data_IF_067599272167
#
_entry.id   IF_067599272167
#
_cell.length_a   1.000
_cell.length_b   1.000
_cell.length_c   1.000
_cell.angle_alpha   90.00
_cell.angle_beta   90.00
_cell.angle_gamma   90.00
#
_symmetry.space_group_name_H-M   'P 1'
#
loop_
_entity.id
_entity.type
_entity.pdbx_description
1 polymer ?
#
# COMPACT_ATOMS: atom_id res chain seq x y z
N UNK A 1 -5.19 5.30 23.82
CA UNK A 1 -5.41 3.79 24.31
C UNK A 1 -5.28 2.70 23.36
N UNK A 2 -6.25 3.08 22.35
CA UNK A 2 -6.38 2.12 21.25
C UNK A 2 -5.08 1.33 20.36
N UNK A 3 -4.25 2.56 20.14
CA UNK A 3 -3.21 1.76 19.38
C UNK A 3 -2.53 1.15 20.53
N UNK A 4 -2.18 1.61 21.97
CA UNK A 4 -1.40 0.08 22.64
C UNK A 4 -2.38 -0.91 22.54
N UNK A 5 -3.15 -1.13 23.26
CA UNK A 5 -3.98 -2.24 23.73
C UNK A 5 -3.86 -2.83 21.90
N UNK A 6 -4.45 -2.40 20.88
CA UNK A 6 -4.21 -2.79 19.64
C UNK A 6 -3.07 -3.99 19.53
N UNK A 7 -2.21 -3.13 19.59
CA UNK A 7 -0.30 -3.61 19.12
C UNK A 7 -0.55 -4.50 20.13
N UNK A 8 -0.36 -4.45 21.54
CA UNK A 8 0.53 -5.45 22.45
C UNK A 8 -0.89 -6.43 22.62
N UNK A 9 -1.57 -6.46 22.52
CA UNK A 9 -2.60 -7.90 22.21
C UNK A 9 -2.43 -8.59 20.67
N UNK A 10 -1.88 -7.60 19.34
CA UNK A 10 -1.42 -8.43 18.40
C UNK A 10 -0.18 -8.91 18.45
N UNK A 11 0.89 -8.34 18.96
CA UNK A 11 1.64 -8.76 19.33
C UNK A 11 2.21 -10.18 19.84
N UNK A 12 1.41 -10.24 21.28
CA UNK A 12 1.55 -11.39 21.87
C UNK A 12 0.85 -12.40 21.08
N UNK A 13 -0.23 -12.45 20.03
CA UNK A 13 -0.92 -13.28 19.68
C UNK A 13 -0.39 -13.95 18.21
N UNK A 14 0.27 -13.07 17.50
CA UNK A 14 1.52 -13.12 16.38
C UNK A 14 2.31 -13.86 16.48
N UNK A 15 3.02 -14.61 17.81
CA UNK A 15 4.25 -15.74 17.82
C UNK A 15 3.29 -17.36 17.86
N UNK A 16 1.92 -17.13 17.82
CA UNK A 16 0.85 -18.50 18.32
C UNK A 16 0.62 -19.08 16.81
N UNK A 17 0.73 -18.12 15.96
CA UNK A 17 0.34 -18.50 14.48
C UNK A 17 1.10 -19.77 13.71
N UNK A 18 2.34 -19.35 13.95
CA UNK A 18 3.36 -20.85 13.65
C UNK A 18 3.67 -21.88 14.70
N UNK A 19 3.07 -21.52 15.61
CA UNK A 19 3.58 -22.58 16.97
C UNK A 19 2.05 -23.38 16.51
N UNK A 20 0.75 -23.07 16.31
CA UNK A 20 -0.37 -24.03 15.85
C UNK A 20 -0.03 -24.15 14.51
N UNK A 21 0.45 -23.81 13.74
CA UNK A 21 0.95 -24.51 12.25
C UNK A 21 1.42 -25.81 12.60
N UNK A 22 2.91 -25.22 13.32
CA UNK A 22 3.82 -26.81 13.42
C UNK A 22 3.36 -27.87 14.22
N UNK A 23 1.88 -27.68 15.28
CA UNK A 23 1.38 -28.35 16.14
C UNK A 23 -0.05 -29.17 14.84
N UNK A 24 0.41 -28.54 13.20
CA UNK A 24 -0.81 -29.16 12.42
C UNK A 24 -2.41 -28.78 13.17
N UNK A 25 -2.45 -27.74 14.02
CA UNK A 25 -3.67 -27.41 14.24
C UNK A 25 -4.37 -26.16 13.68
N UNK A 26 -4.74 -26.27 12.90
CA UNK A 26 -5.27 -25.55 11.85
C UNK A 26 -6.60 -24.26 12.31
N UNK A 27 -7.34 -24.82 13.41
CA UNK A 27 -8.09 -24.14 13.57
C UNK A 27 -7.65 -22.80 14.60
N UNK A 28 -6.59 -23.81 15.32
CA UNK A 28 -6.03 -22.68 16.46
C UNK A 28 -4.94 -21.64 15.36
N UNK A 29 -4.71 -22.39 14.65
CA UNK A 29 -3.86 -21.07 13.58
C UNK A 29 -5.01 -20.33 13.01
N UNK A 30 -6.20 -20.55 12.67
CA UNK A 30 -7.24 -19.59 12.03
C UNK A 30 -7.77 -18.68 12.90
N UNK A 31 -7.75 -19.51 14.40
CA UNK A 31 -7.98 -18.47 15.07
C UNK A 31 -7.10 -17.29 15.87
N UNK A 32 -5.79 -17.87 15.99
CA UNK A 32 -4.74 -16.34 16.29
C UNK A 32 -4.93 -15.24 15.02
N UNK A 33 -4.53 -15.91 14.15
CA UNK A 33 -4.90 -15.22 12.46
C UNK A 33 -6.05 -13.75 12.85
N UNK A 34 -7.33 -14.60 12.76
CA UNK A 34 -8.62 -13.90 13.32
C UNK A 34 -8.45 -12.68 14.36
N UNK A 35 -7.28 -13.13 15.37
CA UNK A 35 -7.51 -12.22 16.91
C UNK A 35 -6.75 -11.26 16.55
N UNK A 36 -5.24 -11.48 15.42
CA UNK A 36 -4.35 -10.68 15.37
C UNK A 36 -4.81 -9.69 14.29
N UNK A 37 -5.71 -9.93 13.36
CA UNK A 37 -6.70 -9.09 12.63
C UNK A 37 -7.24 -8.07 12.80
N UNK A 38 -8.18 -8.63 13.58
CA UNK A 38 -8.86 -7.74 14.80
C UNK A 38 -8.33 -7.29 15.63
N UNK A 39 -7.70 -7.02 16.22
CA UNK A 39 -6.67 -6.21 16.83
C UNK A 39 -5.71 -5.23 16.04
N UNK A 40 -4.96 -5.69 14.65
CA UNK A 40 -4.71 -4.72 13.95
C UNK A 40 -5.34 -3.62 13.20
N UNK A 41 -6.56 -4.25 12.85
CA UNK A 41 -7.71 -3.15 12.30
C UNK A 41 -8.18 -1.87 13.88
N UNK A 42 -8.18 -2.20 14.74
CA UNK A 42 -8.37 -1.91 15.64
C UNK A 42 -7.27 -0.69 16.44
N UNK A 43 -6.27 -0.86 16.15
CA UNK A 43 -4.98 0.16 16.22
C UNK A 43 -4.64 1.39 14.49
N UNK A 44 -5.43 0.23 13.89
CA UNK A 44 -4.63 0.87 12.66
C UNK A 44 -4.84 2.22 12.53
N UNK A 45 -6.65 2.58 12.28
CA UNK A 45 -7.57 3.63 12.09
C UNK A 45 -7.31 4.43 12.59
N UNK A 46 -6.83 4.62 14.46
CA UNK A 46 -6.27 5.65 15.10
C UNK A 46 -4.68 6.31 14.52
N UNK A 47 -3.78 4.63 13.96
CA UNK A 47 -2.84 5.18 14.03
C UNK A 47 -2.13 6.26 12.59
N UNK A 48 -3.26 6.14 11.69
CA UNK A 48 -3.26 6.40 10.38
C UNK A 48 -3.80 7.95 10.48
N UNK A 49 -4.98 7.85 11.17
CA UNK A 49 -5.41 9.27 11.57
C UNK A 49 -5.03 10.29 12.24
N UNK A 50 -3.95 9.84 13.43
CA UNK A 50 -2.52 10.64 14.08
C UNK A 50 -2.22 11.65 12.97
N UNK A 51 -1.75 11.04 11.97
CA UNK A 51 -0.80 12.26 10.72
C UNK A 51 -1.82 13.24 10.81
N UNK A 52 -2.77 13.26 9.77
CA UNK A 52 -3.53 14.36 9.71
C UNK A 52 -4.15 15.57 11.19
N UNK A 53 -3.93 14.70 11.78
CA UNK A 53 -4.11 15.41 13.08
C UNK A 53 -2.92 16.60 13.72
N UNK A 54 -1.99 16.17 13.67
CA UNK A 54 -0.97 16.36 14.01
C UNK A 54 0.05 17.75 12.90
N UNK A 55 -0.41 17.36 11.54
CA UNK A 55 0.18 18.12 10.64
C UNK A 55 -0.99 18.92 9.65
N UNK A 56 -0.36 20.17 9.55
CA UNK A 56 -0.75 21.41 8.63
C UNK A 56 -1.37 20.76 7.50
N UNK A 57 -2.28 21.51 6.55
CA UNK A 57 -2.84 20.77 5.75
C UNK A 57 -1.93 20.92 4.36
N UNK A 58 -1.39 22.16 4.36
CA UNK A 58 0.12 21.95 2.87
C UNK A 58 0.82 20.49 2.88
N UNK A 59 1.19 20.29 4.40
CA UNK A 59 2.26 19.47 4.53
C UNK A 59 1.92 17.70 4.93
N UNK A 60 0.41 17.88 4.34
CA UNK A 60 0.16 15.86 4.53
C UNK A 60 0.23 15.44 3.63
N UNK A 61 0.36 16.01 1.85
CA UNK A 61 1.05 15.17 1.45
C UNK A 61 2.70 14.32 1.70
N UNK A 62 3.62 15.41 2.04
CA UNK A 62 4.54 15.13 2.06
C UNK A 62 4.70 14.26 3.64
N UNK A 63 3.95 14.25 4.45
CA UNK A 63 4.06 13.39 5.48
C UNK A 63 3.86 12.17 4.86
N UNK A 64 2.43 11.78 4.45
CA UNK A 64 1.78 10.63 4.00
C UNK A 64 2.87 10.09 2.92
N UNK A 65 3.63 11.01 2.22
CA UNK A 65 4.74 10.19 1.08
C UNK A 65 5.97 9.60 2.59
N UNK A 66 6.19 10.25 3.28
CA UNK A 66 7.16 9.42 4.28
C UNK A 66 6.58 7.97 5.35
N UNK A 67 5.49 8.53 5.43
CA UNK A 67 4.68 7.07 6.13
C UNK A 67 4.73 5.88 5.27
N UNK A 68 3.79 6.09 3.66
CA UNK A 68 4.20 5.14 3.01
C UNK A 68 5.89 4.83 2.72
N UNK A 69 6.99 5.27 2.40
CA UNK A 69 8.40 5.49 2.52
C UNK A 69 8.56 4.63 3.69
N UNK A 70 8.44 4.75 4.98
CA UNK A 70 8.88 3.78 5.83
C UNK A 70 7.91 2.39 6.32
N UNK A 71 6.25 2.50 5.48
CA UNK A 71 6.09 1.29 5.20
C UNK A 71 6.33 -0.14 4.05
N UNK A 72 7.31 0.56 3.42
CA UNK A 72 8.47 -0.01 2.00
C UNK A 72 9.36 -0.51 3.08
N UNK A 73 9.97 0.60 3.27
CA UNK A 73 11.00 0.08 4.16
C UNK A 73 11.07 -1.08 5.61
N UNK A 74 9.73 -0.91 6.47
CA UNK A 74 9.64 -2.41 6.86
C UNK A 74 8.70 -3.33 6.22
N UNK A 75 8.58 -3.41 5.02
CA UNK A 75 7.94 -4.49 4.08
C UNK A 75 9.32 -5.02 3.53
N UNK A 76 10.60 -4.26 3.31
CA UNK A 76 12.04 -4.53 2.57
C UNK A 76 12.50 -5.65 3.70
N UNK A 77 12.34 -4.92 5.35
CA UNK A 77 12.73 -5.55 6.09
C UNK A 77 12.58 -7.03 6.50
N UNK A 78 11.05 -7.27 6.14
CA UNK A 78 10.60 -8.08 6.41
C UNK A 78 10.96 -9.66 5.12
N UNK A 79 10.95 -9.56 3.97
CA UNK A 79 11.58 -9.70 2.64
C UNK A 79 12.81 -10.25 3.01
N UNK A 80 13.96 -9.29 3.19
CA UNK A 80 15.07 -10.08 4.10
C UNK A 80 15.15 -11.06 5.28
N UNK A 81 14.74 -10.76 6.32
CA UNK A 81 14.25 -11.95 7.06
C UNK A 81 13.95 -13.09 6.61
N UNK A 82 13.00 -13.23 5.42
CA UNK A 82 12.77 -14.29 4.25
C UNK A 82 13.85 -14.50 3.64
N UNK A 83 14.86 -13.75 3.19
CA UNK A 83 15.68 -14.49 2.38
C UNK A 83 16.83 -15.40 3.52
N UNK A 84 16.86 -15.01 4.73
CA UNK A 84 17.40 -15.85 5.83
C UNK A 84 16.92 -17.09 6.47
N UNK A 85 15.60 -16.99 6.48
CA UNK A 85 14.77 -17.88 7.36
C UNK A 85 14.06 -18.27 6.20
N UNK A 86 14.55 -19.19 5.34
CA UNK A 86 13.87 -20.17 4.45
C UNK A 86 12.49 -20.67 4.50
N UNK A 87 11.29 -20.80 4.76
CA UNK A 87 9.73 -21.61 4.44
C UNK A 87 10.12 -22.69 4.39
N UNK A 88 10.67 -22.66 2.88
CA UNK A 88 10.83 -23.88 2.27
C UNK A 88 11.51 -25.02 2.83
N UNK A 89 13.12 -24.94 3.55
CA UNK A 89 13.92 -25.43 4.06
C UNK A 89 12.94 -26.25 5.65
N UNK A 90 11.71 -25.40 6.31
CA UNK A 90 11.11 -26.16 6.88
C UNK A 90 10.01 -27.13 6.04
N UNK A 91 9.31 -26.37 5.45
CA UNK A 91 8.10 -27.36 4.81
C UNK A 91 8.76 -28.83 4.18
N UNK A 92 9.99 -28.53 3.67
CA UNK A 92 10.56 -29.69 2.51
C UNK A 92 11.53 -30.45 3.77
N UNK A 93 11.67 -30.69 5.30
CA UNK A 93 12.35 -31.38 6.03
C UNK A 93 11.42 -32.11 6.57
N UNK A 94 11.74 -33.78 6.91
CA UNK A 94 11.32 -34.70 7.33
C UNK A 94 10.49 -34.06 8.76
N UNK A 95 9.16 -34.67 9.41
CA UNK A 95 8.42 -34.57 10.54
C UNK A 95 9.63 -34.12 11.63
N UNK A 96 9.89 -35.13 11.95
CA UNK A 96 10.94 -35.16 13.13
C UNK A 96 12.30 -34.21 12.56
N UNK A 97 12.72 -33.59 11.67
CA UNK A 97 13.77 -32.76 11.61
C UNK A 97 13.02 -31.07 11.65
N UNK A 98 11.84 -30.81 11.54
CA UNK A 98 11.15 -29.63 11.63
C UNK A 98 11.60 -28.97 12.72
N UNK A 99 12.31 -27.46 12.38
CA UNK A 99 12.91 -26.61 13.51
C UNK A 99 11.73 -25.64 13.36
N UNK A 100 10.85 -25.75 14.60
CA UNK A 100 10.11 -24.98 14.63
C UNK A 100 10.50 -22.90 14.98
N UNK A 101 11.68 -23.25 15.26
CA UNK A 101 12.74 -21.71 15.18
C UNK A 101 12.78 -20.68 13.82
N UNK A 102 12.59 -21.62 12.95
CA UNK A 102 12.61 -21.04 11.27
C UNK A 102 11.61 -20.39 10.83
N UNK A 103 10.19 -20.89 11.53
CA UNK A 103 8.89 -20.20 11.38
C UNK A 103 9.03 -19.36 12.01
N UNK A 104 9.04 -19.82 13.28
CA UNK A 104 8.69 -18.65 14.67
C UNK A 104 9.32 -17.18 14.88
N UNK A 105 10.58 -17.47 14.69
CA UNK A 105 11.71 -16.40 14.78
C UNK A 105 11.41 -15.07 13.66
N UNK A 106 10.59 -14.52 12.58
CA UNK A 106 10.40 -13.59 11.83
C UNK A 106 8.84 -13.52 12.70
N UNK A 107 7.98 -13.75 13.72
CA UNK A 107 7.04 -13.25 14.27
C UNK A 107 7.36 -12.80 15.50
N UNK A 108 8.17 -13.46 16.13
CA UNK A 108 8.66 -12.85 17.57
C UNK A 108 9.63 -11.38 17.22
N UNK A 109 10.47 -11.52 16.03
CA UNK A 109 10.89 -10.08 15.56
C UNK A 109 9.97 -9.06 15.34
N UNK A 110 8.94 -9.42 14.82
CA UNK A 110 7.98 -8.76 14.37
C UNK A 110 7.28 -8.38 15.47
N UNK A 111 6.74 -8.82 16.38
CA UNK A 111 5.72 -8.97 17.68
C UNK A 111 6.60 -8.11 18.82
N UNK A 112 8.18 -8.20 18.53
CA UNK A 112 9.06 -7.45 19.81
C UNK A 112 9.24 -5.75 18.70
N UNK A 113 9.25 -5.92 17.78
CA UNK A 113 9.13 -4.49 16.56
C UNK A 113 7.95 -3.79 16.69
N UNK A 114 7.06 -4.57 17.14
CA UNK A 114 5.36 -3.79 17.25
C UNK A 114 5.61 -3.18 18.79
N UNK A 115 5.91 -3.47 19.38
CA UNK A 115 5.72 -3.52 20.75
C UNK A 115 6.73 -1.70 21.34
N UNK A 116 8.16 -2.55 20.63
CA UNK A 116 9.02 -1.33 20.99
C UNK A 116 8.32 0.04 20.07
N UNK A 117 8.11 0.12 19.17
CA UNK A 117 7.51 1.30 17.92
C UNK A 117 6.03 1.28 18.57
N UNK A 118 5.51 0.89 19.50
CA UNK A 118 4.30 1.34 19.86
C UNK A 118 4.35 2.72 21.45
N UNK A 119 6.04 1.66 21.82
CA UNK A 119 5.94 2.13 23.31
C UNK A 119 7.13 3.48 22.83
N UNK A 120 7.75 3.46 21.60
CA UNK A 120 8.51 4.77 21.32
C UNK A 120 7.51 5.31 20.86
N UNK A 121 6.10 5.66 20.45
CA UNK A 121 5.16 6.35 19.47
C UNK A 121 4.21 7.26 20.90
N UNK A 122 4.02 6.46 22.00
CA UNK A 122 3.50 6.61 23.00
C UNK A 122 4.30 7.81 24.26
N UNK A 123 5.79 7.24 24.27
CA UNK A 123 6.60 8.14 24.92
C UNK A 123 6.87 9.40 24.29
N UNK A 124 7.17 9.38 22.71
CA UNK A 124 7.45 10.33 21.99
C UNK A 124 6.32 11.60 21.40
N UNK A 125 5.44 11.02 21.44
CA UNK A 125 3.95 11.61 20.37
C UNK A 125 2.88 12.45 21.47
N UNK A 126 2.73 13.50 22.04
CA UNK A 126 1.80 13.75 22.86
C UNK A 126 0.83 14.86 22.31
N UNK A 127 -0.07 14.17 21.54
CA UNK A 127 -0.89 14.61 20.90
C UNK A 127 -1.62 16.15 21.83
N UNK A 128 -1.88 16.16 22.76
CA UNK A 128 -2.68 17.82 23.15
C UNK A 128 -1.37 18.46 23.62
N UNK A 129 0.05 18.07 23.63
CA UNK A 129 0.86 18.99 23.62
C UNK A 129 1.29 19.69 22.51
N UNK A 130 1.15 18.76 21.18
CA UNK A 130 1.70 18.85 20.10
C UNK A 130 0.45 20.03 19.05
N UNK A 131 -0.67 19.69 19.01
CA UNK A 131 -1.66 20.35 19.23
C UNK A 131 -1.70 21.57 19.87
N UNK A 132 -1.67 21.43 21.38
CA UNK A 132 -1.50 23.15 21.41
C UNK A 132 -0.18 23.97 21.49
N UNK A 133 1.19 23.44 20.92
CA UNK A 133 2.52 23.77 20.16
C UNK A 133 2.24 24.72 19.07
N UNK A 134 1.63 23.69 18.48
CA UNK A 134 0.95 23.82 16.76
C UNK A 134 -0.20 24.26 16.34
N UNK A 135 -0.65 24.93 17.24
CA UNK A 135 -2.22 25.20 16.76
C UNK A 135 -2.48 26.46 15.82
N UNK A 136 -1.11 27.28 16.16
CA UNK A 136 -1.44 28.33 15.50
C UNK A 136 -0.43 27.83 13.43
N UNK A 137 0.07 26.98 13.53
CA UNK A 137 0.46 26.60 12.44
C UNK A 137 -1.19 25.77 11.53
N UNK A 138 -1.51 25.02 12.42
CA UNK A 138 -2.72 24.13 12.30
C UNK A 138 -3.78 24.82 11.55
N UNK A 139 -4.00 26.11 12.64
CA UNK A 139 -5.13 27.28 11.92
C UNK A 139 -4.76 28.15 10.56
N UNK A 140 -3.84 28.07 10.76
CA UNK A 140 -2.78 29.35 9.05
C UNK A 140 -3.49 27.76 8.27
N UNK A 141 -2.50 26.55 8.07
CA UNK A 141 -2.97 25.84 7.49
C UNK A 141 -4.03 25.59 7.09
N UNK A 142 -5.40 25.74 8.11
CA UNK A 142 -6.87 25.72 7.59
C UNK A 142 -7.18 26.83 6.91
N UNK A 143 -6.84 27.80 7.05
CA UNK A 143 -7.41 29.58 6.78
C UNK A 143 -6.91 29.51 4.97
N UNK A 144 -5.44 28.88 4.84
CA UNK A 144 -4.72 28.49 3.63
C UNK A 144 -5.63 27.46 2.35
N UNK A 145 -6.10 26.84 3.66
CA UNK A 145 -7.05 25.26 2.46
C UNK A 145 -8.27 26.20 2.12
N UNK A 146 -8.92 27.05 3.12
CA UNK A 146 -9.96 27.50 3.16
C UNK A 146 -10.24 28.37 1.98
N UNK A 147 -9.50 29.56 1.87
CA UNK A 147 -8.82 30.21 0.22
C UNK A 147 -8.76 30.02 -1.01
N UNK A 148 -8.38 28.22 -0.81
CA UNK A 148 -8.46 27.30 -1.85
C UNK A 148 -9.35 26.91 -2.69
N UNK A 149 -10.19 26.33 -1.40
CA UNK A 149 -11.54 25.86 -1.81
C UNK A 149 -12.56 26.52 -1.18
N UNK A 150 -13.19 27.24 -0.97
CA UNK A 150 -14.83 28.20 0.05
C UNK A 150 -15.46 26.95 -0.68
N UNK A 151 -15.50 25.76 -0.04
CA UNK A 151 -16.69 24.75 0.11
C UNK A 151 -17.65 25.14 1.22
N UNK A 152 -18.65 25.78 0.74
CA UNK A 152 -19.91 26.06 1.97
C UNK A 152 -20.68 24.57 2.34
N UNK A 153 -20.26 24.40 4.10
CA UNK A 153 -20.33 23.02 4.53
C UNK A 153 -21.97 22.83 5.07
N UNK A 154 -22.98 23.88 4.64
CA UNK A 154 -24.25 24.14 4.60
C UNK A 154 -24.92 23.25 3.21
N UNK A 155 -24.25 23.77 2.27
CA UNK A 155 -24.67 23.35 0.76
C UNK A 155 -23.86 21.62 0.77
N UNK A 156 -25.06 20.70 -0.14
CA UNK A 156 -25.12 19.64 -0.82
C UNK A 156 -24.16 19.74 -1.41
N UNK A 157 -23.24 18.62 -2.12
CA UNK A 157 -22.30 18.55 -2.49
C UNK A 157 -22.23 18.69 -4.33
N UNK A 158 -21.91 19.67 -4.84
CA UNK A 158 -22.40 19.96 -6.43
C UNK A 158 -22.10 18.58 -7.36
N UNK A 159 -23.17 18.54 -8.27
CA UNK A 159 -23.20 16.99 -9.11
C UNK A 159 -22.37 16.42 -9.69
N UNK A 160 -21.27 17.84 -9.89
CA UNK A 160 -19.94 17.60 -10.72
C UNK A 160 -19.38 17.04 -9.72
N UNK A 161 -18.90 17.46 -8.51
CA UNK A 161 -17.74 17.14 -7.95
C UNK A 161 -18.22 15.80 -6.75
N UNK A 162 -19.40 15.42 -6.95
CA UNK A 162 -20.45 13.87 -6.95
C UNK A 162 -19.67 12.68 -7.93
N UNK A 163 -19.83 13.16 -9.07
CA UNK A 163 -19.42 12.49 -9.92
C UNK A 163 -17.49 12.32 -10.24
N UNK A 164 -17.38 13.27 -9.55
CA UNK A 164 -15.60 12.74 -9.93
C UNK A 164 -14.86 12.25 -8.39
N UNK A 165 -15.63 12.66 -7.52
CA UNK A 165 -15.69 11.78 -6.40
C UNK A 165 -15.78 10.10 -6.67
N UNK A 166 -16.83 9.75 -7.02
CA UNK A 166 -17.35 8.44 -7.57
C UNK A 166 -16.21 8.08 -8.70
N UNK A 167 -15.95 8.67 -9.47
CA UNK A 167 -14.79 7.98 -10.52
C UNK A 167 -13.57 7.96 -9.81
N UNK A 168 -13.27 9.07 -9.02
CA UNK A 168 -11.79 8.33 -8.14
C UNK A 168 -12.31 7.37 -7.28
N UNK A 169 -13.15 7.04 -6.81
CA UNK A 169 -13.32 5.74 -5.93
C UNK A 169 -13.37 5.03 -6.75
N UNK A 170 -14.19 4.47 -8.11
CA UNK A 170 -14.52 3.64 -8.76
C UNK A 170 -12.86 3.11 -9.30
N UNK A 171 -12.38 3.86 -9.64
CA UNK A 171 -11.07 4.17 -10.69
C UNK A 171 -9.67 3.33 -9.46
N UNK A 172 -9.88 4.02 -8.44
CA UNK A 172 -9.11 3.71 -7.07
C UNK A 172 -9.69 1.84 -6.59
N UNK A 173 -11.17 1.70 -6.79
CA UNK A 173 -11.13 0.10 -6.63
C UNK A 173 -10.69 -0.40 -7.72
N UNK A 174 -10.68 -0.15 -8.98
CA UNK A 174 -10.09 -0.82 -10.18
C UNK A 174 -8.86 -1.43 -9.89
N UNK A 175 -7.67 0.07 -9.58
CA UNK A 175 -6.01 -0.10 -9.40
C UNK A 175 -5.61 -1.17 -8.15
N UNK A 176 -6.36 -1.13 -7.04
CA UNK A 176 -6.39 -1.84 -5.52
C UNK A 176 -6.27 -3.23 -6.05
N UNK A 177 -8.01 -3.59 -7.11
CA UNK A 177 -7.71 -4.84 -7.10
C UNK A 177 -6.48 -5.32 -8.22
N UNK A 178 -6.36 -4.68 -9.15
CA UNK A 178 -5.29 -5.08 -9.92
C UNK A 178 -3.87 -5.60 -9.20
N UNK A 179 -3.40 -4.26 -8.22
CA UNK A 179 -2.26 -4.42 -7.55
C UNK A 179 -2.47 -5.32 -6.37
N UNK A 180 -3.59 -6.00 -6.13
CA UNK A 180 -3.69 -6.94 -4.86
C UNK A 180 -3.81 -8.12 -5.25
N UNK A 181 -4.27 -8.51 -6.90
CA UNK A 181 -4.25 -9.72 -7.53
C UNK A 181 -2.77 -9.66 -7.63
N UNK A 182 -1.66 -8.84 -8.05
CA UNK A 182 -0.40 -9.46 -8.37
C UNK A 182 0.07 -9.43 -6.80
N UNK A 183 0.44 -8.87 -5.90
CA UNK A 183 0.64 -8.91 -4.53
C UNK A 183 0.25 -9.98 -4.05
N UNK A 184 -1.02 -10.78 -4.43
CA UNK A 184 -1.54 -12.36 -3.68
C UNK A 184 -1.13 -13.61 -4.40
N UNK A 185 -0.75 -13.04 -6.02
CA UNK A 185 -0.52 -14.35 -6.76
C UNK A 185 0.68 -14.91 -7.00
N UNK A 186 1.14 -13.09 -7.52
CA UNK A 186 2.91 -13.16 -7.93
C UNK A 186 4.03 -14.29 -7.88
N UNK A 187 3.64 -14.81 -6.82
CA UNK A 187 4.75 -16.30 -6.63
C UNK A 187 3.92 -17.22 -6.65
N UNK A 188 2.59 -17.57 -7.28
CA UNK A 188 2.59 -18.69 -8.04
C UNK A 188 2.49 -18.95 -9.22
N UNK A 189 2.25 -17.79 -9.99
CA UNK A 189 2.50 -17.57 -11.36
C UNK A 189 4.66 -17.72 -11.58
N UNK A 190 5.52 -17.00 -10.85
CA UNK A 190 6.58 -17.24 -11.20
C UNK A 190 7.04 -18.92 -10.95
N UNK A 191 6.11 -19.38 -9.86
CA UNK A 191 6.73 -21.13 -9.52
C UNK A 191 6.00 -21.61 -10.75
N UNK A 192 4.39 -21.76 -10.71
CA UNK A 192 3.72 -22.49 -11.43
C UNK A 192 3.43 -21.91 -13.47
N UNK A 193 3.69 -20.82 -13.78
CA UNK A 193 3.53 -20.42 -14.95
C UNK A 193 5.05 -20.43 -15.49
N UNK A 194 6.06 -19.49 -14.48
CA UNK A 194 7.65 -19.50 -15.04
C UNK A 194 7.97 -20.97 -15.39
N UNK A 195 7.41 -21.47 -14.28
CA UNK A 195 8.45 -22.62 -13.97
C UNK A 195 9.99 -22.46 -13.18
N UNK A 196 10.05 -21.29 -12.28
CA UNK A 196 11.11 -20.26 -11.64
C UNK A 196 11.46 -20.58 -10.50
N UNK A 197 12.49 -20.09 -10.04
CA UNK A 197 13.15 -20.26 -8.63
C UNK A 197 12.33 -19.42 -7.70
N UNK A 198 11.87 -20.18 -6.72
CA UNK A 198 10.92 -19.06 -5.68
C UNK A 198 11.21 -17.78 -5.42
N UNK A 199 13.43 -17.51 -4.99
CA UNK A 199 13.77 -16.86 -5.02
C UNK A 199 13.59 -15.61 -5.54
N UNK A 200 12.68 -15.74 -6.93
CA UNK A 200 12.56 -14.72 -8.05
C UNK A 200 11.42 -14.02 -7.73
N UNK A 201 10.86 -13.81 -6.62
CA UNK A 201 9.63 -13.57 -6.26
C UNK A 201 10.25 -12.31 -5.32
N UNK A 202 11.21 -13.01 -4.27
CA UNK A 202 11.45 -12.31 -3.12
C UNK A 202 12.45 -11.09 -3.79
N UNK A 203 13.18 -11.39 -4.96
CA UNK A 203 13.92 -9.98 -5.88
C UNK A 203 12.75 -9.16 -6.31
N UNK A 204 11.69 -9.86 -6.78
CA UNK A 204 10.83 -8.62 -7.67
C UNK A 204 10.04 -7.89 -6.24
N UNK A 205 9.88 -8.36 -5.14
CA UNK A 205 9.35 -7.40 -4.43
C UNK A 205 10.34 -6.24 -4.02
N UNK A 206 11.83 -7.02 -3.80
CA UNK A 206 12.95 -5.95 -3.24
C UNK A 206 12.86 -4.67 -4.31
N UNK A 207 13.10 -5.40 -5.79
CA UNK A 207 13.13 -3.81 -6.73
C UNK A 207 12.33 -3.50 -7.30
N UNK A 208 10.69 -4.22 -6.93
CA UNK A 208 9.48 -2.66 -7.05
C UNK A 208 9.24 -2.13 -5.89
N UNK A 209 9.65 -2.63 -4.57
CA UNK A 209 9.53 -1.86 -3.42
C UNK A 209 10.53 -0.63 -3.35
N UNK A 210 11.97 -0.65 -4.04
CA UNK A 210 12.87 0.29 -4.34
C UNK A 210 12.65 1.23 -5.08
N UNK A 211 11.82 0.91 -6.05
CA UNK A 211 11.28 1.65 -7.09
C UNK A 211 10.15 2.42 -6.52
N UNK A 212 9.40 1.95 -5.87
CA UNK A 212 8.61 2.50 -5.45
C UNK A 212 8.75 3.38 -4.24
N UNK A 213 9.88 3.37 -3.47
CA UNK A 213 10.80 4.61 -2.54
C UNK A 213 11.01 6.01 -3.69
N UNK A 214 11.75 5.61 -4.78
CA UNK A 214 12.00 6.76 -5.21
C UNK A 214 10.67 7.21 -5.92
N UNK A 215 9.65 6.60 -6.66
CA UNK A 215 7.97 7.03 -6.65
C UNK A 215 7.44 7.95 -5.85
N UNK A 216 7.56 7.62 -4.41
CA UNK A 216 6.76 8.23 -3.30
C UNK A 216 7.81 9.39 -3.14
N UNK A 217 9.27 9.83 -3.21
CA UNK A 217 9.91 10.84 -3.14
C UNK A 217 10.04 11.75 -4.24
N UNK A 218 9.48 11.17 -5.32
CA UNK A 218 9.62 12.29 -6.59
C UNK A 218 8.01 12.24 -6.72
N UNK A 219 7.08 11.85 -6.38
CA UNK A 219 5.68 12.17 -6.59
C UNK A 219 5.22 13.36 -6.22
N UNK A 220 5.37 14.34 -5.15
CA UNK A 220 5.25 15.78 -4.85
C UNK A 220 5.40 16.34 -6.08
N UNK A 221 6.61 16.63 -6.29
CA UNK A 221 7.55 17.23 -7.16
C UNK A 221 6.73 17.47 -8.58
N UNK A 222 6.45 16.09 -9.32
CA UNK A 222 5.60 15.46 -10.14
C UNK A 222 4.57 15.95 -10.13
N UNK A 223 3.55 15.99 -9.35
CA UNK A 223 2.06 16.19 -9.19
C UNK A 223 2.31 18.48 -9.21
N UNK A 224 3.35 18.84 -8.60
CA UNK A 224 3.59 20.18 -8.43
C UNK A 224 3.84 20.99 -10.21
N UNK A 225 4.59 19.76 -11.23
CA UNK A 225 5.36 20.46 -12.27
C UNK A 225 3.20 20.04 -13.37
N UNK A 226 3.25 19.03 -12.91
CA UNK A 226 1.76 18.32 -14.09
C UNK A 226 0.93 18.23 -13.55
N UNK A 227 0.62 18.51 -12.68
CA UNK A 227 -1.02 18.16 -11.70
C UNK A 227 -1.38 16.45 -11.40
N UNK A 228 -1.65 16.92 -9.88
CA UNK A 228 -2.41 15.28 -9.31
C UNK A 228 -2.94 14.47 -10.32
N UNK A 229 -4.10 14.98 -11.15
CA UNK A 229 -4.69 14.24 -12.25
C UNK A 229 -3.56 13.27 -13.17
N UNK A 230 -2.53 14.00 -14.02
CA UNK A 230 -1.60 14.00 -14.54
C UNK A 230 -0.47 12.57 -14.15
N UNK A 231 -0.29 13.28 -12.99
CA UNK A 231 0.61 11.93 -12.16
C UNK A 231 0.58 10.65 -12.00
N UNK A 232 -0.79 10.70 -11.66
CA UNK A 232 -1.93 9.37 -11.19
C UNK A 232 -2.00 9.06 -13.13
N UNK A 233 -2.21 9.44 -13.56
CA UNK A 233 -2.71 8.65 -14.84
C UNK A 233 -1.07 8.66 -15.40
N UNK A 234 -0.44 9.00 -15.41
CA UNK A 234 1.28 8.75 -16.07
C UNK A 234 1.84 7.30 -14.80
N UNK A 235 1.57 7.55 -14.11
CA UNK A 235 1.58 6.23 -12.97
C UNK A 235 0.71 5.35 -13.57
N UNK A 236 -0.35 5.28 -13.86
CA UNK A 236 -1.24 4.20 -14.01
C UNK A 236 -0.60 3.66 -15.89
N UNK A 237 -0.35 4.65 -16.48
CA UNK A 237 0.20 4.34 -18.08
C UNK A 237 1.47 3.33 -17.65
N UNK A 238 2.40 3.75 -17.19
CA UNK A 238 3.68 3.21 -16.35
C UNK A 238 3.18 1.30 -16.06
N UNK A 239 2.37 1.81 -15.04
CA UNK A 239 1.72 0.07 -14.49
C UNK A 239 1.20 -0.30 -15.78
N UNK A 240 0.37 -0.26 -16.56
CA UNK A 240 -0.36 -1.11 -17.60
C UNK A 240 0.59 -0.99 -18.80
N UNK A 241 2.01 -0.57 -19.20
CA UNK A 241 2.65 -0.56 -20.10
C UNK A 241 3.60 -2.18 -19.32
N UNK A 242 4.29 -1.82 -18.44
CA UNK A 242 4.47 -2.69 -17.61
C UNK A 242 3.70 -4.24 -17.29
N UNK A 243 2.84 -4.21 -16.89
CA UNK A 243 0.94 -5.33 -17.41
C UNK A 243 1.22 -6.14 -18.52
N UNK A 244 1.51 -5.22 -19.64
CA UNK A 244 1.11 -6.06 -21.00
C UNK A 244 2.52 -6.51 -21.58
N UNK A 245 3.90 -5.90 -21.31
CA UNK A 245 4.32 -6.61 -21.31
C UNK A 245 4.67 -8.05 -20.77
N UNK A 246 4.48 -7.83 -19.33
CA UNK A 246 4.54 -9.12 -18.66
C UNK A 246 3.47 -10.13 -18.92
N UNK A 247 1.96 -10.32 -19.71
CA UNK A 247 1.11 -10.82 -20.56
C UNK A 247 2.06 -11.83 -21.49
N UNK A 248 3.23 -11.14 -22.43
CA UNK A 248 4.04 -11.91 -23.15
C UNK A 248 5.03 -12.43 -22.66
N UNK A 249 4.76 -12.44 -21.73
CA UNK A 249 5.85 -13.36 -20.81
C UNK A 249 6.05 -14.84 -21.09
N UNK A 250 7.20 -15.50 -21.27
CA UNK A 250 7.35 -16.80 -21.15
C UNK A 250 8.01 -17.21 -20.42
N UNK A 251 8.12 -18.81 -20.16
CA UNK A 251 9.32 -19.69 -19.85
C UNK A 251 10.69 -19.60 -20.27
N UNK A 252 11.60 -19.33 -19.80
CA UNK A 252 13.39 -19.51 -20.41
C UNK A 252 13.80 -20.32 -20.86
N UNK A 253 12.93 -21.85 -20.61
CA UNK A 253 13.65 -23.21 -20.61
C UNK A 253 15.11 -23.17 -20.34
N UNK A 254 15.63 -22.26 -19.96
CA UNK A 254 17.10 -22.04 -19.36
C UNK A 254 17.31 -23.03 -17.88
N UNK A 255 17.27 -24.17 -17.74
CA UNK A 255 17.54 -25.06 -16.85
C UNK A 255 18.50 -24.42 -15.22
N UNK A 256 18.02 -23.76 -14.46
CA UNK A 256 19.08 -23.37 -13.53
C UNK A 256 19.21 -24.37 -12.01
N UNK A 257 17.61 -24.38 -11.62
CA UNK A 257 17.53 -25.41 -10.71
C UNK A 257 18.12 -26.58 -10.15
N UNK A 258 17.73 -27.12 -9.22
CA UNK A 258 18.33 -28.75 -8.68
C UNK A 258 16.93 -29.69 -9.54
N UNK A 259 16.00 -29.34 -9.11
CA UNK A 259 14.34 -29.31 -9.70
C UNK A 259 13.98 -29.59 -11.15
N UNK A 260 14.91 -29.08 -11.89
CA UNK A 260 14.19 -28.44 -13.13
C UNK A 260 13.96 -27.04 -13.42
N UNK A 261 14.10 -26.30 -12.44
CA UNK A 261 13.79 -24.96 -12.53
C UNK A 261 14.50 -24.13 -13.59
N UNK A 262 13.45 -23.08 -14.25
CA UNK A 262 13.93 -22.44 -14.92
C UNK A 262 14.47 -21.20 -14.33
N UNK A 263 15.49 -20.39 -15.56
CA UNK A 263 15.88 -18.78 -15.16
C UNK A 263 15.11 -18.19 -15.16
N UNK A 264 14.46 -17.05 -14.24
CA UNK A 264 13.98 -16.20 -14.24
C UNK A 264 13.73 -15.33 -15.36
N UNK A 265 12.90 -14.50 -16.32
CA UNK A 265 13.23 -13.75 -17.43
C UNK A 265 13.39 -12.69 -16.95
N UNK A 266 14.90 -11.88 -16.84
CA UNK A 266 15.48 -10.72 -16.51
C UNK A 266 14.31 -9.39 -16.96
N UNK A 267 13.91 -9.22 -18.04
CA UNK A 267 12.54 -8.18 -18.45
C UNK A 267 11.94 -7.95 -17.38
N UNK A 268 11.41 -9.39 -16.71
CA UNK A 268 10.05 -8.68 -15.42
C UNK A 268 10.71 -7.90 -14.46
N UNK A 269 12.29 -8.31 -13.93
CA UNK A 269 12.86 -7.31 -13.09
C UNK A 269 12.31 -5.59 -13.35
N UNK A 270 12.82 -5.52 -14.35
CA UNK A 270 12.41 -3.86 -15.22
C UNK A 270 11.39 -3.71 -15.02
N UNK A 271 10.09 -4.72 -15.76
CA UNK A 271 8.83 -5.00 -15.31
C UNK A 271 8.28 -4.27 -14.18
N UNK A 272 8.38 -4.91 -13.30
CA UNK A 272 8.08 -4.57 -11.65
C UNK A 272 8.68 -3.58 -10.82
N UNK A 273 9.72 -3.44 -11.83
CA UNK A 273 10.47 -1.66 -10.74
C UNK A 273 9.60 -1.21 -11.15
N UNK A 274 9.05 -0.63 -12.83
CA UNK A 274 8.20 0.20 -13.32
C UNK A 274 6.97 0.22 -13.14
N UNK A 275 6.31 -0.75 -12.72
CA UNK A 275 5.13 -1.10 -11.79
C UNK A 275 5.17 -0.07 -10.24
N UNK A 276 6.59 -0.49 -9.75
CA UNK A 276 6.44 0.18 -8.09
C UNK A 276 6.16 1.53 -8.47
N UNK A 277 7.54 2.09 -8.94
CA UNK A 277 7.46 3.19 -9.30
C UNK A 277 5.84 3.94 -9.98
N UNK A 278 5.43 3.49 -10.93
CA UNK A 278 4.19 4.15 -11.61
C UNK A 278 3.00 3.74 -10.09
N UNK A 279 2.70 2.39 -9.51
CA UNK A 279 2.11 2.54 -8.29
C UNK A 279 2.06 3.36 -7.60
N UNK A 280 3.19 3.60 -6.99
CA UNK A 280 4.09 4.97 -5.90
C UNK A 280 3.68 6.17 -6.22
N UNK A 281 3.63 6.81 -7.65
CA UNK A 281 2.35 7.99 -8.07
C UNK A 281 1.44 7.64 -7.81
N UNK A 282 0.34 7.03 -8.06
CA UNK A 282 -0.94 6.45 -7.87
C UNK A 282 -0.96 7.03 -6.40
N UNK A 283 -0.50 6.28 -5.15
CA UNK A 283 -0.77 6.16 -4.47
C UNK A 283 -1.06 7.23 -3.77
N UNK A 284 0.31 8.08 -3.95
CA UNK A 284 0.89 9.39 -2.99
C UNK A 284 0.12 10.42 -3.30
N UNK A 285 -0.91 10.50 -4.71
CA UNK A 285 -1.37 11.60 -4.78
C UNK A 285 -3.08 11.67 -5.38
N UNK A 286 -3.17 10.39 -4.87
CA UNK A 286 -5.14 9.64 -4.61
C UNK A 286 -5.39 9.95 -3.61
N UNK A 287 -4.97 9.59 -2.02
CA UNK A 287 -6.08 10.11 -1.41
C UNK A 287 -5.97 11.84 -1.37
N UNK A 288 -4.56 12.57 -1.33
CA UNK A 288 -5.03 14.22 -1.16
C UNK A 288 -6.30 14.09 -2.06
N UNK A 289 -6.37 13.92 -3.17
CA UNK A 289 -6.79 14.45 -4.39
C UNK A 289 -8.52 14.29 -3.78
N UNK A 290 -8.58 12.76 -3.04
CA UNK A 290 -9.97 12.93 -2.45
C UNK A 290 -10.45 13.88 -1.58
N UNK A 291 -9.82 14.18 -0.38
CA UNK A 291 -10.00 14.66 0.56
C UNK A 291 -10.44 16.17 0.09
N UNK A 292 -9.34 16.67 -0.98
CA UNK A 292 -9.72 18.00 -1.56
C UNK A 292 -10.84 18.50 -2.22
N UNK A 293 -11.90 17.25 -1.59
CA UNK A 293 -13.36 17.49 -2.49
C UNK A 293 -13.98 17.80 -1.70
N UNK A 294 -13.84 18.10 -0.44
CA UNK A 294 -14.38 18.33 1.01
C UNK A 294 -13.64 19.47 1.82
N UNK A 295 -14.91 19.67 2.67
CA UNK A 295 -14.37 20.71 3.35
C UNK A 295 -13.04 19.91 4.86
N UNK A 296 -13.29 20.63 6.21
CA UNK A 296 -12.24 20.22 6.69
C UNK A 296 -13.24 19.41 7.94
N UNK A 297 -14.30 20.01 8.38
CA UNK A 297 -15.44 19.05 8.45
C UNK A 297 -15.95 17.46 8.22
N UNK A 298 -15.67 18.02 6.89
CA UNK A 298 -15.94 16.32 6.11
C UNK A 298 -14.80 15.11 5.78
N UNK A 299 -13.58 15.80 6.39
CA UNK A 299 -12.57 14.96 5.87
C UNK A 299 -12.99 13.46 6.46
N UNK A 300 -12.95 13.30 7.86
CA UNK A 300 -13.08 11.98 8.04
C UNK A 300 -14.09 11.17 7.24
N UNK A 301 -15.08 11.42 6.69
CA UNK A 301 -16.12 10.75 5.72
C UNK A 301 -15.83 10.70 4.29
N UNK A 302 -15.13 11.37 3.88
CA UNK A 302 -13.95 11.10 2.62
C UNK A 302 -12.83 10.42 2.98
N UNK A 303 -12.26 10.05 3.79
CA UNK A 303 -11.39 9.50 4.06
C UNK A 303 -11.81 7.78 4.44
N UNK A 304 -12.83 7.96 5.05
CA UNK A 304 -13.79 6.63 5.21
C UNK A 304 -14.02 5.97 3.67
N UNK A 305 -14.26 6.86 2.63
CA UNK A 305 -14.86 6.80 1.91
C UNK A 305 -13.61 5.69 0.86
N UNK A 306 -12.40 6.79 0.92
CA UNK A 306 -11.73 5.88 0.45
C UNK A 306 -11.07 4.81 0.94
N UNK A 307 -11.44 4.59 1.85
CA UNK A 307 -10.91 3.05 2.54
C UNK A 307 -11.58 2.05 2.42
N UNK A 308 -12.90 2.64 2.29
CA UNK A 308 -13.80 1.73 1.78
C UNK A 308 -13.65 1.19 0.75
N UNK A 309 -13.36 2.02 -0.38
CA UNK A 309 -13.03 1.59 -2.15
C UNK A 309 -11.64 0.46 -1.52
N UNK A 310 -10.68 0.87 -1.40
CA UNK A 310 -9.41 0.44 -1.44
C UNK A 310 -9.50 -1.14 -0.65
N UNK A 311 -10.26 -1.30 0.77
CA UNK A 311 -10.34 -2.53 1.54
C UNK A 311 -11.14 -2.93 0.45
N UNK A 312 -11.99 -2.63 0.48
CA UNK A 312 -13.12 -3.75 -0.72
C UNK A 312 -12.69 -4.18 -1.58
N UNK A 313 -11.87 -3.58 -2.45
CA UNK A 313 -10.96 -3.95 -3.61
C UNK A 313 -10.00 -5.28 -2.96
N UNK A 314 -9.16 -4.71 -1.56
CA UNK A 314 -8.24 -5.80 -1.00
C UNK A 314 -8.84 -7.21 -0.53
N UNK A 315 -10.38 -6.81 -0.26
CA UNK A 315 -11.51 -8.45 0.07
C UNK A 315 -11.63 -9.11 -0.78
N UNK A 316 -11.92 -8.28 -2.18
CA UNK A 316 -12.58 -9.16 -3.13
C UNK A 316 -11.97 -9.85 -4.09
N UNK A 317 -10.56 -9.01 -4.09
CA UNK A 317 -9.58 -9.34 -5.24
C UNK A 317 -9.63 -11.45 -5.23
N UNK A 318 -9.16 -11.60 -3.63
CA UNK A 318 -8.02 -13.07 -3.63
C UNK A 318 -9.41 -13.45 -4.18
N UNK A 319 -10.68 -13.65 -3.65
CA UNK A 319 -11.47 -14.44 -4.37
C UNK A 319 -12.41 -14.31 -5.55
N UNK A 320 -12.06 -13.19 -6.06
CA UNK A 320 -12.83 -13.10 -8.00
C UNK A 320 -11.60 -13.69 -8.74
N UNK A 321 -10.40 -13.19 -7.92
CA UNK A 321 -9.40 -13.73 -8.87
C UNK A 321 -8.76 -15.08 -8.94
N UNK A 322 -9.09 -15.47 -7.57
CA UNK A 322 -9.24 -17.35 -7.47
C UNK A 322 -10.62 -18.29 -7.80
N UNK A 323 -11.24 -17.57 -8.09
CA UNK A 323 -12.44 -18.02 -9.40
C UNK A 323 -12.37 -18.27 -10.88
N UNK A 324 -11.32 -17.70 -11.15
CA UNK A 324 -10.80 -16.79 -12.34
C UNK A 324 -9.97 -17.70 -12.55
N UNK A 325 -8.94 -17.91 -11.72
CA UNK A 325 -7.79 -19.17 -11.80
C UNK A 325 -8.38 -20.60 -11.81
N UNK A 326 -9.21 -21.07 -11.03
CA UNK A 326 -9.92 -22.12 -11.17
C UNK A 326 -10.78 -22.73 -12.49
N UNK A 327 -11.60 -21.76 -12.94
CA UNK A 327 -12.19 -21.49 -13.66
C UNK A 327 -11.25 -21.72 -15.15
N UNK A 328 -10.09 -21.15 -14.93
CA UNK A 328 -9.11 -20.89 -16.20
C UNK A 328 -7.73 -22.23 -16.00
N UNK A 329 -7.99 -22.75 -15.14
CA UNK A 329 -6.68 -23.81 -14.81
C UNK A 329 -5.28 -22.98 -15.09
N UNK A 330 -4.88 -21.53 -15.76
CA UNK A 330 -4.22 -21.15 -16.44
C UNK A 330 -3.57 -19.78 -15.50
N UNK A 331 -2.05 -19.38 -15.01
CA UNK A 331 -1.64 -18.50 -14.23
C UNK A 331 -1.43 -17.80 -14.97
N UNK A 332 -1.12 -17.77 -16.52
CA UNK A 332 -0.75 -17.04 -17.53
C UNK A 332 -2.12 -15.70 -17.46
N UNK A 333 -3.27 -15.64 -17.00
CA UNK A 333 -4.11 -14.97 -16.68
C UNK A 333 -4.69 -14.04 -15.61
N UNK A 334 -3.50 -14.14 -14.89
CA UNK A 334 -3.00 -13.30 -13.47
C UNK A 334 -2.60 -11.77 -14.18
N UNK A 335 -1.73 -11.76 -15.42
CA UNK A 335 -1.06 -10.41 -16.02
C UNK A 335 -2.15 -10.05 -16.75
N UNK A 336 -3.09 -10.95 -17.11
CA UNK A 336 -4.36 -10.27 -18.22
C UNK A 336 -5.19 -9.70 -17.40
N UNK A 337 -5.83 -10.31 -16.33
CA UNK A 337 -6.47 -9.47 -15.16
C UNK A 337 -6.12 -8.06 -14.97
N UNK A 338 -5.27 -8.42 -14.54
CA UNK A 338 -4.50 -6.86 -13.66
C UNK A 338 -4.45 -5.77 -14.61
N UNK A 339 -4.04 -6.34 -15.62
CA UNK A 339 -4.47 -5.17 -17.31
C UNK A 339 -5.26 -4.75 -17.61
N UNK A 340 -6.17 -5.44 -17.57
CA UNK A 340 -7.63 -5.04 -18.06
C UNK A 340 -8.36 -4.34 -17.01
N UNK A 341 -8.15 -4.73 -15.46
CA UNK A 341 -8.45 -3.84 -14.47
C UNK A 341 -7.46 -2.21 -14.59
N UNK A 342 -6.45 -2.11 -14.52
CA UNK A 342 -5.42 -1.17 -14.60
C UNK A 342 -5.72 -0.24 -15.87
N UNK A 343 -6.31 -0.96 -16.87
CA UNK A 343 -6.35 -0.19 -18.43
C UNK A 343 -8.20 0.09 -17.72
N UNK A 344 -8.63 0.02 -17.36
CA UNK A 344 -10.31 0.14 -16.94
C UNK A 344 -10.31 1.45 -16.04
N UNK A 345 -9.06 1.43 -15.06
CA UNK A 345 -8.98 2.01 -14.08
C UNK A 345 -8.32 3.39 -14.93
N UNK A 346 -7.20 3.29 -15.79
CA UNK A 346 -6.65 4.36 -16.63
C UNK A 346 -7.32 5.28 -17.18
N UNK A 347 -8.47 4.86 -18.08
CA UNK A 347 -9.99 5.13 -18.80
C UNK A 347 -10.92 6.35 -17.67
N UNK A 348 -10.96 5.30 -16.68
CA UNK A 348 -11.99 6.08 -15.90
C UNK A 348 -11.75 7.70 -15.18
N UNK A 349 -10.21 6.83 -14.77
CA UNK A 349 -9.47 7.89 -14.09
C UNK A 349 -9.51 9.46 -15.06
N UNK A 350 -8.64 8.85 -16.20
CA UNK A 350 -8.44 10.20 -17.31
C UNK A 350 -9.27 10.94 -17.96
N UNK A 351 -10.55 9.89 -18.67
CA UNK A 351 -11.44 10.39 -18.71
C UNK A 351 -12.49 11.63 -18.14
N UNK A 352 -12.39 10.84 -16.62
CA UNK A 352 -14.15 11.23 -16.26
C UNK A 352 -13.42 12.26 -14.54
N UNK A 353 -12.28 12.46 -14.56
CA UNK A 353 -11.53 13.20 -13.38
C UNK A 353 -11.33 14.34 -14.06
N UNK A 354 -11.65 15.15 -13.47
CA UNK A 354 -11.27 16.72 -13.63
C UNK A 354 -9.63 17.25 -13.13
N UNK A 355 -8.53 17.58 -13.75
CA UNK A 355 -7.51 18.73 -13.28
C UNK A 355 -7.23 19.31 -12.36
N UNK A 356 -7.30 19.35 -10.91
CA UNK A 356 -7.33 19.79 -10.06
C UNK A 356 -6.24 20.87 -9.96
N UNK A 357 -5.85 22.07 -10.62
CA UNK A 357 -4.38 22.52 -10.15
C UNK A 357 -4.21 22.89 -8.77
N UNK A 358 -3.11 22.52 -8.09
CA UNK A 358 -3.27 22.95 -7.23
C UNK A 358 -2.37 24.37 -7.15
N UNK A 359 -2.92 25.58 -6.73
CA UNK A 359 -2.37 26.49 -6.85
C UNK A 359 -1.58 26.66 -6.08
N UNK A 360 0.01 27.12 -6.78
CA UNK A 360 1.08 27.95 -6.01
C UNK A 360 0.73 28.85 -5.06
N UNK A 361 1.44 27.80 -3.60
CA UNK A 361 1.18 29.23 -2.43
C UNK A 361 1.76 29.58 -2.51
N UNK A 362 1.86 31.12 -2.93
CA UNK A 362 2.87 32.28 -2.99
C UNK A 362 3.43 32.45 -0.89
N UNK A 363 4.59 33.08 -1.53
CA UNK A 363 5.49 32.36 -0.02
C UNK A 363 4.64 33.38 0.91
N UNK A 364 3.84 32.66 2.03
CA UNK A 364 3.55 33.13 3.26
C UNK A 364 4.68 32.95 4.42
N UNK A 365 5.01 33.73 4.65
CA UNK A 365 6.13 33.86 6.26
C UNK A 365 5.99 33.09 7.12
N UNK A 366 5.10 32.29 7.44
CA UNK A 366 4.86 31.00 8.30
C UNK A 366 5.00 29.34 7.44
N UNK A 367 5.10 29.80 6.55
CA UNK A 367 5.39 28.15 5.88
C UNK A 367 6.41 28.09 5.54
N UNK A 368 7.50 29.23 5.48
CA UNK A 368 9.00 28.91 5.30
C UNK A 368 9.85 28.20 7.00
N UNK A 369 9.20 28.33 7.69
CA UNK A 369 9.60 27.96 9.12
C UNK A 369 9.02 26.61 9.15
N UNK A 370 8.14 25.95 7.86
CA UNK A 370 7.79 24.34 7.80
C UNK A 370 8.68 23.69 6.75
N UNK A 371 9.55 24.44 6.65
CA UNK A 371 10.40 23.81 5.32
C UNK A 371 9.53 23.63 4.07
N UNK A 372 8.35 24.17 3.77
CA UNK A 372 7.09 24.11 2.33
C UNK A 372 8.29 24.37 1.32
N UNK A 373 9.71 25.02 1.54
CA UNK A 373 10.43 25.24 0.40
C UNK A 373 11.21 25.00 -0.52
N UNK A 374 11.22 23.50 -0.14
CA UNK A 374 12.52 22.34 -0.49
C UNK A 374 11.69 21.45 -1.52
#
# INVERSE_FOLDING_TARGET
PYILVGTFVSAVAFPFIPLFFHNNNIAGMVAMMAIVLIFMMMYRNPAVALMPDITPKPLRAKANGIINIMGYIGGAFATVLGLFLVLSNYINAPDHERNLWVIELPFIIASVLMVISALVLFATIKVNKIEQEMAEELALGEEMAAVETPIDDDKPMSKANKRMLLAILGAEFLWFMSDNALGTYIGNYVIYYLNSVSSATMILTILGGLASVIGFATAGSIAEKIGRKWTISCGLACTLVGLIIMCFAAPTGKVVGARGEFAFPTLLFVVWAIKGFGMALVHNCSFPMVVELCSSKKIGRFTGYYYAASMSAQTITPVALGFVLDATMAWRTLPVYASILTAASFLVFTLLVKNIKAKKVDHVKGLDALGADD
#
